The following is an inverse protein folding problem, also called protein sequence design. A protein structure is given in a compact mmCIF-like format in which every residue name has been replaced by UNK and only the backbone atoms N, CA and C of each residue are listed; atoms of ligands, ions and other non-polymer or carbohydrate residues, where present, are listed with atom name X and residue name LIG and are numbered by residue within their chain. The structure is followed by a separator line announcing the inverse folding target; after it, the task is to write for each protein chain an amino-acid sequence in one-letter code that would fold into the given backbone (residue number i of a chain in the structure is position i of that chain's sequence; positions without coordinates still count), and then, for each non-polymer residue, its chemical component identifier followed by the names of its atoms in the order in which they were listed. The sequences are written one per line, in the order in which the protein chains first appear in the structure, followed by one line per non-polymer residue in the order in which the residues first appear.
data_IF_549244126881
#
_entry.id   IF_549244126881
#
_cell.length_a   1.000
_cell.length_b   1.000
_cell.length_c   1.000
_cell.angle_alpha   90.00
_cell.angle_beta   90.00
_cell.angle_gamma   90.00
#
_symmetry.space_group_name_H-M   'P 1'
#
loop_
_entity.id
_entity.type
_entity.pdbx_description
1 polymer ?
#
# COMPACT_ATOMS: atom_id res chain seq x y z
N UNK A 1 -7.97 -3.95 -13.59
CA UNK A 1 -6.81 -4.06 -12.92
C UNK A 1 -6.90 -3.03 -11.88
N UNK A 2 -6.48 -3.03 -10.28
CA UNK A 2 -6.21 -2.52 -9.12
C UNK A 2 -4.99 -1.72 -9.84
N UNK A 3 -4.51 -0.68 -10.28
CA UNK A 3 -2.88 -0.40 -10.32
C UNK A 3 -3.07 0.75 -9.02
N UNK A 4 -1.78 0.16 -8.50
CA UNK A 4 -0.95 0.91 -7.27
C UNK A 4 0.13 1.72 -7.59
N UNK A 5 0.66 2.98 -6.99
CA UNK A 5 1.84 3.58 -7.42
C UNK A 5 2.56 3.15 -6.10
N UNK A 6 4.06 2.57 -6.58
CA UNK A 6 5.11 2.58 -5.59
C UNK A 6 6.47 3.64 -5.96
N UNK A 7 6.95 4.02 -5.35
CA UNK A 7 7.65 5.19 -5.12
C UNK A 7 9.22 4.36 -5.43
N UNK A 8 10.01 4.85 -6.43
CA UNK A 8 11.17 4.82 -7.08
C UNK A 8 12.23 5.77 -7.14
N UNK A 9 12.63 5.53 -5.78
CA UNK A 9 14.01 6.36 -5.38
C UNK A 9 13.60 8.12 -6.18
N UNK A 10 14.77 8.40 -7.48
CA UNK A 10 15.43 9.36 -8.01
C UNK A 10 13.97 9.39 -9.06
N UNK A 11 13.64 8.23 -9.55
CA UNK A 11 12.25 8.76 -10.52
C UNK A 11 11.02 8.82 -10.12
N UNK A 12 10.65 8.90 -8.57
CA UNK A 12 9.26 8.75 -8.26
C UNK A 12 8.50 8.01 -8.79
N UNK A 13 6.89 8.41 -8.31
CA UNK A 13 5.66 6.99 -8.34
C UNK A 13 5.42 6.53 -9.83
N UNK A 14 5.72 5.27 -10.07
CA UNK A 14 5.43 4.49 -11.24
C UNK A 14 4.51 3.12 -11.12
N UNK A 15 3.35 3.45 -11.57
CA UNK A 15 2.24 2.05 -11.81
C UNK A 15 2.82 0.86 -11.74
N UNK A 16 2.26 0.08 -10.83
CA UNK A 16 2.45 -1.21 -11.16
C UNK A 16 1.29 -2.03 -11.03
N UNK A 17 1.58 -3.54 -11.63
CA UNK A 17 0.36 -4.85 -11.24
C UNK A 17 0.66 -5.21 -9.69
N UNK A 18 0.06 -5.77 -9.53
CA UNK A 18 0.10 -6.20 -8.25
C UNK A 18 0.15 -7.64 -8.80
N UNK A 19 0.29 -8.43 -9.16
CA UNK A 19 0.22 -9.60 -10.07
C UNK A 19 2.24 -10.22 -10.71
N UNK A 20 3.06 -8.50 -10.11
CA UNK A 20 4.48 -8.47 -9.94
C UNK A 20 4.96 -8.49 -8.93
N UNK A 21 5.23 -9.71 -8.10
CA UNK A 21 5.55 -10.13 -7.26
C UNK A 21 6.94 -9.87 -6.53
N UNK A 22 8.11 -9.78 -7.62
CA UNK A 22 9.39 -9.56 -7.63
C UNK A 22 9.13 -8.16 -7.21
N UNK A 23 8.60 -7.10 -7.69
CA UNK A 23 9.11 -5.75 -7.13
C UNK A 23 8.44 -5.79 -5.53
N UNK A 24 7.74 -6.14 -5.55
CA UNK A 24 6.50 -6.21 -4.09
C UNK A 24 7.88 -6.57 -3.33
N UNK A 25 8.43 -8.11 -3.45
CA UNK A 25 9.71 -8.60 -2.20
C UNK A 25 10.58 -7.21 -2.28
N UNK A 26 11.43 -6.96 -3.42
CA UNK A 26 12.60 -5.84 -3.58
C UNK A 26 12.41 -4.83 -2.49
N UNK A 27 10.65 -4.44 -2.56
CA UNK A 27 10.69 -3.00 -1.51
C UNK A 27 9.89 -3.54 -0.56
N UNK A 28 9.87 -5.03 0.08
CA UNK A 28 9.56 -5.62 1.05
C UNK A 28 8.04 -5.07 1.69
N UNK A 29 7.36 -5.40 0.71
CA UNK A 29 5.90 -4.90 0.52
C UNK A 29 5.00 -6.11 0.67
N UNK A 30 4.36 -6.39 1.34
CA UNK A 30 3.26 -7.55 1.89
C UNK A 30 2.07 -6.87 2.24
N UNK A 31 1.01 -8.11 0.66
CA UNK A 31 -0.23 -7.64 0.69
C UNK A 31 -0.63 -8.99 1.57
N UNK A 32 -1.73 -9.05 2.27
CA UNK A 32 -2.54 -9.57 2.73
C UNK A 32 -3.63 -10.38 2.05
N UNK A 33 -4.06 -11.67 2.12
CA UNK A 33 -5.67 -12.08 1.50
C UNK A 33 -6.39 -11.26 1.75
N UNK A 34 -7.39 -11.12 0.31
CA UNK A 34 -9.00 -10.23 0.28
C UNK A 34 -8.35 -8.70 0.46
N UNK A 35 -7.45 -8.13 0.25
CA UNK A 35 -7.08 -6.81 0.01
C UNK A 35 -7.68 -5.79 -0.80
N UNK A 36 -8.45 -5.20 -1.23
CA UNK A 36 -9.28 -4.34 -1.84
C UNK A 36 -8.33 -3.16 -2.01
N UNK A 37 -7.87 -2.68 -3.23
CA UNK A 37 -7.06 -1.36 -3.39
C UNK A 37 -7.85 -0.34 -4.36
N UNK A 38 -7.88 1.16 -4.02
CA UNK A 38 -8.39 1.98 -4.95
C UNK A 38 -7.40 2.33 -5.57
N UNK A 39 -8.00 3.23 -6.55
CA UNK A 39 -7.31 3.65 -7.68
C UNK A 39 -6.02 5.14 -7.19
N UNK A 40 -5.06 4.84 -7.78
CA UNK A 40 -3.91 6.20 -7.46
C UNK A 40 -3.44 6.01 -6.03
N UNK A 41 -3.48 4.66 -5.96
CA UNK A 41 -3.16 4.41 -4.20
C UNK A 41 -1.55 4.15 -4.16
N UNK A 42 -0.82 5.29 -3.49
CA UNK A 42 1.04 4.83 -3.64
C UNK A 42 1.01 4.39 -2.18
N UNK A 43 1.97 3.57 -2.29
CA UNK A 43 2.71 2.64 -1.30
C UNK A 43 4.33 2.98 -1.01
N UNK A 44 4.85 3.36 -0.25
CA UNK A 44 6.34 3.15 0.18
C UNK A 44 6.90 2.06 0.57
N UNK A 45 7.92 1.99 0.89
CA UNK A 45 8.98 0.98 1.06
C UNK A 45 8.92 0.41 2.79
N UNK A 46 8.89 -1.17 3.03
CA UNK A 46 8.68 -1.38 3.92
C UNK A 46 7.31 -1.14 4.85
N UNK A 47 6.62 -1.95 3.40
CA UNK A 47 5.01 -2.28 4.19
C UNK A 47 4.42 -3.25 4.43
N UNK A 48 3.61 -3.10 5.35
CA UNK A 48 2.73 -4.62 5.19
C UNK A 48 1.08 -4.20 5.53
N UNK A 49 0.71 -4.83 4.50
CA UNK A 49 -0.90 -4.69 4.63
C UNK A 49 -1.61 -6.06 5.23
N UNK A 50 -2.21 -5.80 6.39
CA UNK A 50 -3.18 -7.23 6.83
C UNK A 50 -4.15 -7.73 5.65
N UNK A 51 -4.62 -8.51 6.58
CA UNK A 51 -6.03 -9.31 5.94
C UNK A 51 -7.51 -8.82 5.87
N UNK A 52 -7.99 -8.65 4.86
CA UNK A 52 -9.91 -8.21 4.53
C UNK A 52 -9.24 -6.16 5.04
N UNK A 53 -8.41 -5.85 4.39
CA UNK A 53 -7.88 -4.47 4.15
C UNK A 53 -8.65 -3.55 3.07
N UNK A 54 -9.22 -2.98 3.45
CA UNK A 54 -10.35 -2.00 2.51
C UNK A 54 -9.57 -0.70 2.36
N UNK A 55 -8.90 -0.10 1.21
CA UNK A 55 -7.77 1.03 0.83
C UNK A 55 -9.01 1.94 -0.37
N UNK A 56 -9.21 2.87 -0.23
CA UNK A 56 -9.83 3.81 -1.01
C UNK A 56 -8.78 4.21 -1.84
N UNK A 57 -9.12 5.42 -2.66
CA UNK A 57 -8.67 5.74 -3.73
C UNK A 57 -7.84 6.99 -3.35
N UNK A 58 -6.61 7.29 -3.91
CA UNK A 58 -5.72 8.51 -3.62
C UNK A 58 -5.40 8.30 -2.59
N UNK A 59 -5.59 7.48 -1.73
CA UNK A 59 -4.68 6.97 -0.34
C UNK A 59 -3.04 7.17 -0.35
N UNK A 60 -2.47 7.85 0.26
CA UNK A 60 -0.76 7.55 0.37
C UNK A 60 -0.96 7.13 2.00
N UNK A 61 0.45 5.68 1.43
CA UNK A 61 0.95 5.14 2.34
C UNK A 61 2.36 5.46 2.75
N UNK A 62 3.23 5.55 3.54
CA UNK A 62 4.69 5.73 3.63
C UNK A 62 5.70 4.74 3.63
N UNK A 63 6.40 5.08 4.25
CA UNK A 63 7.32 3.95 4.25
C UNK A 63 7.10 3.56 5.63
N UNK A 64 7.40 2.50 5.97
CA UNK A 64 7.64 1.41 7.53
C UNK A 64 6.60 1.72 8.18
N UNK A 65 5.13 1.14 7.66
CA UNK A 65 3.93 1.48 7.52
C UNK A 65 3.52 0.08 8.16
N UNK A 66 2.53 -0.17 8.88
CA UNK A 66 2.54 -1.81 9.26
C UNK A 66 0.68 -1.50 9.75
N UNK A 67 -0.36 -1.98 8.21
CA UNK A 67 -2.00 -2.01 8.66
C UNK A 67 -2.35 -3.55 8.77
N UNK A 68 -3.13 -3.05 10.29
CA UNK A 68 -3.78 -4.29 10.72
C UNK A 68 -4.82 -5.10 9.88
N UNK A 69 -5.10 -6.63 10.36
CA UNK A 69 -6.05 -7.08 9.72
C UNK A 69 -7.57 -6.36 10.20
N UNK A 70 -8.46 -6.57 8.49
CA UNK A 70 -9.93 -5.81 8.56
C UNK A 70 -10.05 -4.31 9.25
N UNK A 71 -8.62 -3.52 8.68
CA UNK A 71 -8.92 -1.98 8.66
C UNK A 71 -9.62 -1.74 7.41
N UNK A 72 -10.27 -0.61 7.24
CA UNK A 72 -11.03 0.23 6.23
C UNK A 72 -10.10 1.74 6.53
N UNK A 73 -9.02 2.21 5.15
CA UNK A 73 -8.92 3.28 5.01
C UNK A 73 -9.49 3.80 3.73
N UNK A 74 -9.94 5.22 4.07
CA UNK A 74 -11.03 6.21 3.03
C UNK A 74 -10.11 7.30 2.05
N UNK A 75 -10.49 7.03 1.11
CA UNK A 75 -10.12 8.01 -0.31
C UNK A 75 -9.86 8.49 0.12
N UNK A 76 -8.48 9.29 -0.20
CA UNK A 76 -7.45 10.93 0.02
C UNK A 76 -6.73 10.43 1.31
N UNK A 77 -6.84 9.53 1.95
CA UNK A 77 -6.54 9.46 3.20
C UNK A 77 -4.65 9.12 3.07
N UNK A 78 -4.30 9.92 4.37
CA UNK A 78 -2.29 9.77 4.19
C UNK A 78 -2.20 9.58 5.66
N UNK A 79 -1.48 8.11 5.17
CA UNK A 79 -0.68 7.29 6.36
C UNK A 79 0.81 7.77 6.29
N UNK A 80 1.56 8.39 7.15
CA UNK A 80 2.50 9.02 7.47
C UNK A 80 3.78 7.55 8.00
N UNK A 81 5.01 7.94 7.63
CA UNK A 81 5.58 7.14 7.72
C UNK A 81 6.08 6.20 9.32
N UNK A 82 6.43 4.97 9.31
CA UNK A 82 6.48 4.60 10.75
C UNK A 82 4.97 4.07 11.60
N UNK A 83 4.09 4.71 10.41
CA UNK A 83 2.65 4.42 11.80
C UNK A 83 2.55 2.94 11.52
N UNK A 84 2.01 2.80 12.45
CA UNK A 84 1.32 1.38 12.78
C UNK A 84 -0.39 1.63 13.19
N UNK A 85 -1.71 1.33 12.05
CA UNK A 85 -2.88 1.72 11.88
C UNK A 85 -3.03 0.29 12.54
N UNK A 86 -3.76 0.66 13.96
CA UNK A 86 -4.50 -0.66 14.11
C UNK A 86 -5.92 -0.71 13.62
N UNK A 87 -6.77 -2.27 14.33
CA UNK A 87 -8.13 -2.11 14.37
C UNK A 87 -9.05 -1.29 14.72
#
# INVERSE_FOLDING_TARGET
MSKILLFVGNVGWKEFDLSDTEELEKRNITIGTNVKIGNGVKIGTNVKIGHDVTIGNRVYIGNNVRIADDVMIYDGAEIENGANVPL
#
